data_IF_696052202414
#
_entry.id   IF_696052202414
#
_cell.length_a   1.000
_cell.length_b   1.000
_cell.length_c   1.000
_cell.angle_alpha   90.00
_cell.angle_beta   90.00
_cell.angle_gamma   90.00
#
_symmetry.space_group_name_H-M   'P 1'
#
loop_
_entity.id
_entity.type
_entity.pdbx_description
1 polymer ?
#
# COMPACT_ATOMS: atom_id res chain seq x y z
N UNK A 1 14.59 3.34 12.38
CA UNK A 1 13.92 3.56 11.81
C UNK A 1 13.28 4.78 11.21
N UNK A 2 12.39 5.04 10.40
CA UNK A 2 12.22 6.71 9.58
C UNK A 2 10.49 6.20 9.20
N UNK A 3 9.76 7.63 9.32
CA UNK A 3 8.13 7.21 8.51
C UNK A 3 8.35 7.09 7.36
N UNK A 4 9.37 7.15 6.72
CA UNK A 4 9.19 6.34 5.12
C UNK A 4 9.69 4.72 5.21
N UNK A 5 9.99 4.39 6.02
CA UNK A 5 10.29 3.24 6.23
C UNK A 5 9.07 2.13 6.78
N UNK A 6 8.09 3.52 7.21
CA UNK A 6 6.81 2.56 7.79
C UNK A 6 5.83 2.32 6.80
N UNK A 7 6.19 3.98 6.10
CA UNK A 7 5.34 3.89 4.48
C UNK A 7 5.56 2.62 3.78
N UNK A 8 6.89 2.54 3.46
CA UNK A 8 7.45 1.32 2.56
C UNK A 8 6.97 -0.03 2.79
N UNK A 9 6.99 -0.46 4.10
CA UNK A 9 6.42 -1.37 4.78
C UNK A 9 5.24 -1.75 4.87
N UNK A 10 4.17 -0.80 4.94
CA UNK A 10 2.97 -0.70 4.46
C UNK A 10 2.39 -1.32 3.24
N UNK A 11 3.15 -0.65 1.94
CA UNK A 11 3.36 -1.15 1.01
C UNK A 11 3.38 -2.54 0.78
N UNK A 12 4.17 -2.78 1.03
CA UNK A 12 4.69 -4.36 1.50
C UNK A 12 3.32 -5.33 1.62
N UNK A 13 2.91 -4.96 2.80
CA UNK A 13 1.95 -5.49 3.24
C UNK A 13 0.51 -5.67 2.45
N UNK A 14 0.21 -4.61 1.80
CA UNK A 14 -0.43 -4.31 1.06
C UNK A 14 -1.11 -4.97 -0.55
N UNK A 15 0.29 -5.67 -0.93
CA UNK A 15 0.81 -6.45 -1.90
C UNK A 15 0.88 -7.74 -1.55
N UNK A 16 0.85 -8.03 -0.38
CA UNK A 16 1.15 -9.27 0.72
C UNK A 16 -0.57 -9.71 0.26
N UNK A 17 -1.02 -8.75 1.25
CA UNK A 17 -2.54 -8.91 1.46
C UNK A 17 -3.29 -9.08 0.21
N UNK A 18 -2.92 -8.61 -1.01
CA UNK A 18 -3.53 -8.72 -2.34
C UNK A 18 -2.84 -10.10 -3.09
N UNK A 19 -2.07 -10.74 -3.16
CA UNK A 19 -1.34 -12.13 -3.87
C UNK A 19 -0.87 -12.53 -2.94
N UNK A 20 -0.92 -12.82 -1.48
CA UNK A 20 -1.35 -13.75 -0.59
C UNK A 20 1.05 -14.69 -0.29
N UNK A 21 1.71 -13.36 -0.98
CA UNK A 21 2.77 -13.26 -0.93
C UNK A 21 4.08 -12.13 -0.86
N UNK A 22 4.89 -12.58 -0.24
CA UNK A 22 5.62 -11.40 -0.14
C UNK A 22 6.25 -10.70 -1.88
N UNK A 23 6.51 -9.13 -2.08
CA UNK A 23 6.45 -8.96 -3.53
C UNK A 23 7.73 -8.96 -3.97
N UNK A 24 9.26 -9.21 -3.39
CA UNK A 24 10.32 -9.01 -3.16
C UNK A 24 11.26 -10.81 -2.63
N UNK A 25 10.09 -11.69 -2.67
CA UNK A 25 10.32 -12.48 -2.12
C UNK A 25 11.41 -13.58 -3.33
N UNK A 26 12.33 -13.53 -2.96
CA UNK A 26 13.50 -14.38 -2.84
C UNK A 26 13.69 -15.88 -2.52
N UNK A 27 14.56 -17.18 -2.97
CA UNK A 27 15.04 -18.00 -2.31
C UNK A 27 15.94 -18.46 -1.28
N UNK A 28 16.44 -17.22 -0.76
CA UNK A 28 17.05 -16.75 -0.23
C UNK A 28 17.13 -15.57 0.50
N UNK A 29 17.35 -15.10 1.83
CA UNK A 29 17.19 -13.53 2.27
C UNK A 29 18.25 -12.47 1.68
N UNK A 30 19.52 -13.30 1.08
CA UNK A 30 20.15 -12.37 0.37
C UNK A 30 19.48 -11.86 -0.83
N UNK A 31 19.18 -12.80 -1.57
CA UNK A 31 18.31 -12.34 -2.66
C UNK A 31 17.05 -11.67 -2.66
N UNK A 32 16.36 -11.82 -1.41
CA UNK A 32 15.12 -11.05 -0.96
C UNK A 32 15.63 -9.51 -0.82
N UNK A 33 16.93 -9.47 -0.53
CA UNK A 33 17.90 -8.05 -0.38
C UNK A 33 17.70 -7.98 -1.62
N UNK A 34 18.68 -8.05 -2.56
CA UNK A 34 18.69 -7.97 -3.80
C UNK A 34 17.62 -7.40 -4.86
N UNK A 35 16.44 -8.63 -4.66
CA UNK A 35 15.18 -7.85 -5.29
C UNK A 35 14.76 -6.79 -4.72
N UNK A 36 14.84 -6.43 -3.46
CA UNK A 36 14.35 -5.20 -2.67
C UNK A 36 15.46 -4.00 -3.51
N UNK A 37 16.73 -3.90 -3.75
CA UNK A 37 17.33 -3.30 -3.97
C UNK A 37 17.39 -2.76 -5.53
N UNK A 38 16.80 -3.47 -6.04
CA UNK A 38 17.04 -3.51 -7.83
C UNK A 38 15.38 -3.04 -8.25
N UNK A 39 14.34 -3.37 -7.48
CA UNK A 39 13.13 -3.17 -7.61
C UNK A 39 12.31 -4.27 -8.09
N UNK A 40 13.05 -5.36 -7.71
CA UNK A 40 12.52 -6.83 -8.88
C UNK A 40 11.09 -7.62 -7.99
N UNK A 41 10.33 -6.72 -8.22
CA UNK A 41 9.08 -7.31 -7.71
C UNK A 41 8.50 -8.41 -8.32
N UNK A 42 7.76 -8.99 -7.59
CA UNK A 42 6.88 -10.56 -8.61
C UNK A 42 5.58 -9.65 -9.27
N UNK A 43 5.17 -10.88 -10.15
CA UNK A 43 4.31 -10.49 -11.04
C UNK A 43 2.78 -10.13 -9.73
N UNK A 44 2.57 -9.40 -10.13
CA UNK A 44 1.16 -8.30 -9.70
C UNK A 44 -0.05 -8.76 -10.45
N UNK A 45 -1.47 -9.45 -9.69
CA UNK A 45 -2.33 -10.07 -10.67
C UNK A 45 -2.83 -8.68 -11.60
N UNK A 46 -3.31 -9.14 -12.67
CA UNK A 46 -3.79 -7.97 -13.66
C UNK A 46 -4.96 -6.99 -13.26
N UNK A 47 -5.76 -8.22 -12.00
CA UNK A 47 -6.51 -7.73 -11.35
C UNK A 47 -6.68 -6.22 -10.84
N UNK A 48 -5.34 -6.31 -9.93
CA UNK A 48 -4.61 -5.28 -9.74
C UNK A 48 -4.61 -4.04 -10.61
N UNK A 49 -5.50 -3.11 -10.29
CA UNK A 49 -4.98 -1.71 -10.93
C UNK A 49 -5.96 -0.59 -10.45
N UNK A 50 -5.50 0.50 -11.03
CA UNK A 50 -6.27 1.96 -10.68
C UNK A 50 -5.57 2.64 -9.15
N UNK A 51 -6.39 3.27 -8.62
CA UNK A 51 -5.40 4.25 -8.04
C UNK A 51 -5.10 3.60 -7.01
N UNK A 52 -5.30 2.43 -6.12
CA UNK A 52 -4.80 1.79 -4.94
C UNK A 52 -3.38 1.63 -5.50
N UNK A 53 -3.94 1.05 -6.65
CA UNK A 53 -2.30 0.31 -7.54
C UNK A 53 -1.17 1.15 -7.36
N UNK A 54 -1.77 2.58 -8.06
CA UNK A 54 -0.68 3.29 -7.76
C UNK A 54 0.03 4.42 -6.96
N UNK A 55 -1.11 4.20 -5.41
CA UNK A 55 -0.98 4.66 -4.32
C UNK A 55 0.23 4.00 -3.93
N UNK A 56 0.38 2.41 -3.60
CA UNK A 56 1.09 1.77 -3.32
C UNK A 56 2.07 1.31 -3.93
N UNK A 57 2.12 1.49 -5.02
CA UNK A 57 3.69 1.19 -6.17
C UNK A 57 3.96 2.50 -5.61
N UNK A 58 4.10 3.93 -5.68
CA UNK A 58 4.74 5.17 -4.94
C UNK A 58 5.44 5.10 -3.61
N UNK A 59 4.35 3.99 -2.85
CA UNK A 59 5.09 4.09 -1.25
C UNK A 59 6.20 3.01 -1.43
N UNK A 60 6.01 1.98 -2.29
CA UNK A 60 7.10 0.94 -2.37
C UNK A 60 8.48 1.63 -3.40
N UNK A 61 7.83 2.75 -3.60
CA UNK A 61 9.41 3.43 -4.37
C UNK A 61 11.07 3.19 -3.38
N UNK A 62 12.18 3.02 -4.22
CA UNK A 62 13.34 2.78 -3.65
C UNK A 62 13.97 3.45 -2.89
N UNK A 63 13.64 5.05 -3.86
CA UNK A 63 14.47 6.58 -2.55
C UNK A 63 13.32 6.74 -1.78
N UNK A 64 13.58 6.56 -0.56
CA UNK A 64 12.78 7.17 0.56
C UNK A 64 12.43 8.62 0.52
N UNK A 65 13.05 9.73 0.08
CA UNK A 65 12.88 10.80 -0.40
C UNK A 65 11.74 10.95 -1.33
N UNK A 66 11.70 10.23 -2.00
CA UNK A 66 10.15 9.95 -3.19
C UNK A 66 8.93 9.39 -2.76
N UNK A 67 9.09 8.66 -1.83
CA UNK A 67 8.34 8.25 -0.84
C UNK A 67 7.36 9.38 -0.99
N UNK A 68 5.78 9.28 -0.41
CA UNK A 68 4.87 10.12 -0.30
C UNK A 68 4.74 9.78 1.39
N UNK A 69 4.38 10.98 2.16
CA UNK A 69 4.20 11.01 3.71
C UNK A 69 2.97 9.91 4.34
N UNK A 70 2.51 9.96 5.10
CA UNK A 70 0.93 9.42 5.42
C UNK A 70 -0.26 10.50 5.15
N UNK A 71 0.53 11.55 5.81
CA UNK A 71 -0.58 12.63 5.31
C UNK A 71 -0.91 12.55 3.71
N UNK A 72 0.34 12.68 2.96
CA UNK A 72 -0.09 12.74 1.66
C UNK A 72 -0.68 11.55 1.17
N UNK A 73 -0.58 10.81 1.34
CA UNK A 73 -1.55 9.28 1.29
C UNK A 73 -3.05 9.46 1.44
N UNK A 74 -3.32 10.46 2.71
CA UNK A 74 -4.34 10.80 3.24
C UNK A 74 -5.56 11.40 2.86
N UNK A 75 -4.81 12.65 1.80
CA UNK A 75 -5.18 13.44 1.27
C UNK A 75 -4.87 13.13 -0.15
N UNK A 76 -5.43 11.75 -0.39
CA UNK A 76 -5.49 11.37 -1.73
C UNK A 76 -6.91 11.35 -2.27
N UNK A 77 -7.18 11.35 -3.54
CA UNK A 77 -8.68 11.59 -3.94
C UNK A 77 -9.36 10.20 -3.78
N UNK A 78 -8.40 9.49 -3.71
CA UNK A 78 -9.09 7.89 -3.20
C UNK A 78 -9.18 7.70 -1.79
N UNK A 79 -8.53 8.05 -1.03
CA UNK A 79 -8.76 7.87 0.77
C UNK A 79 -9.63 9.19 1.17
N UNK A 80 -9.46 10.12 0.31
CA UNK A 80 -11.13 11.21 0.91
C UNK A 80 -12.21 10.35 0.45
N UNK A 81 -12.64 9.81 -0.44
CA UNK A 81 -13.45 9.08 -1.23
C UNK A 81 -13.74 7.83 -0.18
N UNK A 82 -12.98 7.49 0.41
CA UNK A 82 -12.91 6.06 1.26
C UNK A 82 -13.44 7.01 2.78
N UNK A 83 -13.13 8.00 3.47
CA UNK A 83 -13.46 8.25 4.08
C UNK A 83 -15.05 9.47 3.96
N UNK A 84 -15.74 9.27 3.00
CA UNK A 84 -16.61 9.61 2.45
C UNK A 84 -17.54 8.30 3.03
N UNK A 85 -17.39 7.21 2.57
CA UNK A 85 -17.99 5.88 2.07
C UNK A 85 -17.65 5.58 3.64
N UNK A 86 -17.06 5.75 4.42
CA UNK A 86 -16.63 4.82 6.15
C UNK A 86 -17.88 6.03 7.07
N UNK A 87 -17.82 7.50 7.14
CA UNK A 87 -18.67 7.87 7.07
C UNK A 87 -20.29 7.74 6.91
N UNK A 88 -20.64 7.58 6.27
CA UNK A 88 -21.85 6.77 5.61
C UNK A 88 -22.08 5.87 5.99
N UNK A 89 -21.54 5.08 5.97
CA UNK A 89 -21.60 3.27 6.56
C UNK A 89 -21.96 3.47 7.93
N UNK A 90 -21.12 4.27 9.02
CA UNK A 90 -21.23 4.74 10.43
C UNK A 90 -22.39 5.14 10.82
N UNK A 91 -22.97 6.22 9.94
CA UNK A 91 -24.37 6.72 9.78
C UNK A 91 -25.49 5.96 9.70
N UNK A 92 -25.30 4.89 8.94
CA UNK A 92 -26.28 3.64 8.71
C UNK A 92 -26.45 2.91 9.54
N UNK A 93 -25.02 2.47 10.25
CA UNK A 93 -25.28 1.73 11.48
C UNK A 93 -25.30 2.42 12.29
N UNK A 94 -25.37 3.64 13.10
CA UNK A 94 -25.97 3.86 13.60
C UNK A 94 -27.80 4.14 13.70
N UNK A 95 -28.54 4.68 12.40
CA UNK A 95 -29.93 4.33 12.19
C UNK A 95 -30.40 3.80 12.40
N UNK A 96 -29.28 2.65 12.16
CA UNK A 96 -30.48 0.79 12.24
C UNK A 96 -30.52 0.10 13.50
N UNK A 97 -30.10 1.17 14.72
CA UNK A 97 -29.84 0.92 16.46
C UNK A 97 -30.99 1.99 16.72
N UNK A 98 -31.87 2.34 16.08
CA UNK A 98 -33.04 3.58 16.91
C UNK A 98 -33.92 2.81 16.12
#
# INVERSE_FOLDING_TARGET
MTFKSDVWSLGVIIIEMITGSHPYAGISMDETVQNIKQNKMNQIPSTFHGDLKEMVLAMLTVDPNKRPSAEELLSSDLMEVQALVENQREQIIELKKQ
#
